data_IF_283250180482
#
_entry.id   IF_283250180482
#
_cell.length_a   1.000
_cell.length_b   1.000
_cell.length_c   1.000
_cell.angle_alpha   90.00
_cell.angle_beta   90.00
_cell.angle_gamma   90.00
#
_symmetry.space_group_name_H-M   'P 1'
#
loop_
_entity.id
_entity.type
_entity.pdbx_description
1 polymer ?
#
# COMPACT_ATOMS: atom_id res chain seq x y z
N UNK A 1 6.77 10.30 -0.20
CA UNK A 1 6.13 8.71 0.76
C UNK A 1 5.40 8.06 -0.01
N UNK A 2 6.43 6.63 -0.35
CA UNK A 2 5.68 5.73 -1.28
C UNK A 2 5.58 4.50 0.28
N UNK A 3 4.32 3.80 0.33
CA UNK A 3 4.66 2.94 0.91
C UNK A 3 4.90 1.45 0.28
N UNK A 4 5.20 0.67 1.13
CA UNK A 4 5.71 -0.99 0.44
C UNK A 4 4.63 -2.21 1.24
N UNK A 5 3.70 -3.08 0.31
CA UNK A 5 3.38 -3.81 0.98
C UNK A 5 4.00 -5.02 1.38
N UNK A 6 4.10 -5.31 2.98
CA UNK A 6 4.97 -6.70 3.58
C UNK A 6 3.88 -7.59 3.74
N UNK A 7 2.65 -7.73 3.77
CA UNK A 7 1.86 -9.29 3.54
C UNK A 7 0.98 -8.84 2.35
N UNK A 8 0.49 -9.85 1.81
CA UNK A 8 -0.47 -9.87 1.07
C UNK A 8 -1.93 -9.18 1.07
N UNK A 9 -2.44 -8.60 0.92
CA UNK A 9 -3.99 -8.04 1.61
C UNK A 9 -4.96 -7.90 0.65
N UNK A 10 -6.23 -7.69 0.85
CA UNK A 10 -7.40 -7.04 0.25
C UNK A 10 -8.23 -5.84 1.00
N UNK A 11 -7.85 -4.19 0.68
CA UNK A 11 -8.18 -3.26 1.52
C UNK A 11 -9.57 -3.62 1.81
N UNK A 12 -9.86 -3.12 3.04
CA UNK A 12 -11.54 -3.43 3.64
C UNK A 12 -12.35 -1.97 3.17
N UNK A 13 -11.36 -0.78 2.94
CA UNK A 13 -11.96 0.16 1.96
C UNK A 13 -12.77 0.01 1.44
N UNK A 14 -14.05 0.14 1.08
CA UNK A 14 -15.25 0.13 -0.17
C UNK A 14 -14.75 0.92 -1.10
N UNK A 15 -13.73 2.22 -1.00
CA UNK A 15 -13.53 2.46 -2.22
C UNK A 15 -12.05 2.23 -2.85
N UNK A 16 -11.62 1.24 -2.50
CA UNK A 16 -10.36 0.61 -2.76
C UNK A 16 -11.06 -0.55 -4.04
N UNK A 17 -11.88 -0.49 -5.12
CA UNK A 17 -11.83 -0.97 -6.51
C UNK A 17 -11.79 -0.54 -7.04
N UNK A 18 -11.85 -1.29 -8.22
CA UNK A 18 -11.49 -0.84 -10.42
C UNK A 18 -12.69 -0.11 -10.23
N UNK A 19 -12.90 0.12 -11.96
CA UNK A 19 -14.16 0.54 -12.48
C UNK A 19 -15.23 -0.15 -12.76
N UNK A 20 -15.08 -1.67 -12.56
CA UNK A 20 -15.91 -2.95 -12.40
C UNK A 20 -16.46 -3.36 -11.08
N UNK A 21 -15.74 -2.42 -10.17
CA UNK A 21 -16.14 -2.56 -8.30
C UNK A 21 -15.33 -3.93 -7.83
N UNK A 22 -14.50 -4.24 -8.55
CA UNK A 22 -13.64 -5.62 -8.16
C UNK A 22 -12.87 -4.86 -7.09
N UNK A 23 -12.29 -5.33 -6.21
CA UNK A 23 -11.09 -4.95 -5.55
C UNK A 23 -9.63 -5.46 -6.00
N UNK A 24 -8.67 -4.45 -5.35
CA UNK A 24 -7.19 -4.75 -5.48
C UNK A 24 -7.05 -5.74 -4.63
N UNK A 25 -6.29 -6.37 -4.93
CA UNK A 25 -5.30 -7.52 -4.00
C UNK A 25 -4.10 -6.82 -4.53
N UNK A 26 -3.31 -6.79 -2.72
CA UNK A 26 -1.89 -6.35 -2.84
C UNK A 26 -1.44 -6.88 -2.04
N UNK A 27 -0.43 -7.54 -3.21
CA UNK A 27 0.98 -8.77 -2.94
C UNK A 27 2.17 -7.69 -2.43
N UNK A 28 2.86 -9.33 -1.82
CA UNK A 28 4.42 -8.25 -1.09
C UNK A 28 4.90 -7.99 -2.60
N UNK A 29 5.52 -6.53 -2.18
CA UNK A 29 6.40 -5.90 -2.99
C UNK A 29 5.64 -4.94 -3.83
N UNK A 30 4.42 -5.15 -3.81
CA UNK A 30 3.79 -4.29 -4.33
C UNK A 30 3.48 -1.99 -3.56
N UNK A 31 3.31 -1.26 -4.16
CA UNK A 31 3.40 -0.25 -4.09
C UNK A 31 1.88 0.25 -3.34
N UNK A 32 1.91 0.92 -1.91
CA UNK A 32 0.41 1.04 -1.75
C UNK A 32 0.04 2.77 -1.45
N UNK A 33 -0.57 3.25 -2.02
CA UNK A 33 -1.87 2.68 -2.66
C UNK A 33 -1.62 2.75 -4.65
N UNK A 34 -2.20 1.25 -4.96
CA UNK A 34 -1.91 0.84 -6.04
C UNK A 34 -2.53 2.54 -7.27
N UNK A 35 -3.24 2.74 -6.64
CA UNK A 35 -4.26 4.13 -7.44
C UNK A 35 -4.34 4.61 -6.18
N UNK A 36 -4.80 6.20 -6.34
CA UNK A 36 -5.50 6.85 -5.59
C UNK A 36 -6.76 6.71 -5.37
N UNK A 37 -7.99 6.73 -4.28
CA UNK A 37 -8.55 6.53 -3.67
C UNK A 37 -9.08 7.28 -2.84
N UNK A 38 -10.77 7.82 -2.48
CA UNK A 38 -11.44 7.88 -1.03
C UNK A 38 -10.56 7.32 0.43
N UNK A 39 -9.89 7.96 1.17
CA UNK A 39 -9.76 7.86 2.22
C UNK A 39 -8.40 6.79 2.23
N UNK A 40 -7.30 6.49 1.34
CA UNK A 40 -6.14 5.51 0.83
C UNK A 40 -5.25 5.83 2.10
N UNK A 41 -4.90 7.55 1.96
CA UNK A 41 -3.58 7.67 3.02
C UNK A 41 -4.11 9.06 3.48
N UNK A 42 -5.32 8.50 4.43
CA UNK A 42 -5.64 9.19 5.61
C UNK A 42 -5.11 8.49 6.77
N UNK A 43 -4.71 9.05 7.65
CA UNK A 43 -3.46 8.99 8.86
C UNK A 43 -4.60 7.50 9.58
N UNK A 44 -5.77 7.74 9.94
CA UNK A 44 -6.37 6.37 10.36
C UNK A 44 -5.90 4.94 9.38
N UNK A 45 -6.34 5.37 8.55
CA UNK A 45 -6.09 4.11 7.30
C UNK A 45 -4.37 3.42 7.13
N UNK A 46 -3.19 4.60 7.04
CA UNK A 46 -2.01 4.60 7.34
C UNK A 46 -1.67 3.77 8.67
N UNK A 47 -2.29 4.05 9.55
CA UNK A 47 -1.71 3.95 10.86
C UNK A 47 -2.02 2.35 10.80
N UNK A 48 -3.61 1.82 10.51
CA UNK A 48 -4.05 0.51 10.55
C UNK A 48 -3.34 -0.75 10.48
N UNK A 49 -2.61 0.14 8.71
CA UNK A 49 -1.86 -0.74 7.69
C UNK A 49 -0.40 -0.91 8.19
N UNK A 50 0.06 -0.06 8.64
CA UNK A 50 1.28 -0.18 9.58
C UNK A 50 1.06 -0.81 10.84
N UNK A 51 0.84 -0.38 11.43
CA UNK A 51 0.44 -1.15 12.91
C UNK A 51 -0.08 -2.79 12.58
N UNK A 52 -0.67 -3.46 11.63
CA UNK A 52 -1.13 -4.26 11.38
C UNK A 52 0.22 -5.06 10.61
N UNK A 53 1.01 -4.74 10.31
CA UNK A 53 2.17 -5.26 9.02
C UNK A 53 1.96 -5.65 8.03
N UNK A 54 0.78 -4.40 7.15
CA UNK A 54 0.13 -5.01 5.68
C UNK A 54 1.33 -4.16 5.01
N UNK A 55 1.56 -2.83 5.10
CA UNK A 55 2.71 -2.20 4.87
C UNK A 55 3.56 -1.43 5.12
N UNK A 56 4.87 -1.34 5.16
CA UNK A 56 5.71 -0.39 5.71
C UNK A 56 6.45 0.81 4.23
N UNK A 57 6.77 2.19 5.75
CA UNK A 57 7.43 3.27 5.03
C UNK A 57 8.38 2.79 4.12
N UNK A 58 8.59 3.21 2.55
CA UNK A 58 9.39 3.27 1.90
C UNK A 58 10.19 4.74 2.15
N UNK A 59 11.77 4.47 3.09
CA UNK A 59 12.29 5.30 3.12
C UNK A 59 13.23 5.56 1.31
N UNK A 60 13.31 6.73 0.46
CA UNK A 60 13.63 7.15 -0.33
C UNK A 60 15.51 6.63 -0.22
N UNK A 61 15.86 6.19 0.60
CA UNK A 61 17.57 5.98 1.27
C UNK A 61 17.74 4.35 0.53
N UNK A 62 16.93 3.91 0.19
CA UNK A 62 16.68 1.95 0.13
C UNK A 62 17.02 2.12 -1.54
N UNK A 63 17.19 3.01 -2.39
CA UNK A 63 17.00 3.15 -3.77
C UNK A 63 18.61 2.64 -4.29
N UNK A 64 19.64 2.97 -3.23
CA UNK A 64 21.02 2.86 -3.89
C UNK A 64 21.85 1.75 -3.43
N UNK A 65 21.98 0.31 -3.26
CA UNK A 65 22.78 -0.87 -3.20
C UNK A 65 22.99 -1.43 -4.70
N UNK A 66 22.56 -1.00 -6.04
CA UNK A 66 23.25 -2.18 -6.97
C UNK A 66 23.91 -1.46 -8.20
N UNK A 67 25.50 -1.35 -8.07
CA UNK A 67 26.10 -1.05 -9.15
C UNK A 67 26.94 -1.87 -9.16
N UNK A 68 26.13 -3.10 -10.42
CA UNK A 68 26.78 -4.56 -10.64
C UNK A 68 27.50 -4.03 -12.29
#
# INVERSE_FOLDING_TARGET
>A
MAYVVTEAFTDSNLNSVDENGEKHVYWEGDTYPYKPYAGATTKLRLKELLEGGYIDERRDEDVDQDPS
#
